data_IF_522252186768
#
_entry.id   IF_522252186768
#
_cell.length_a   1.000
_cell.length_b   1.000
_cell.length_c   1.000
_cell.angle_alpha   90.00
_cell.angle_beta   90.00
_cell.angle_gamma   90.00
#
_symmetry.space_group_name_H-M   'P 1'
#
loop_
_entity.id
_entity.type
_entity.pdbx_description
1 polymer ?
#
# COMPACT_ATOMS: atom_id res chain seq x y z
N UNK A 1 42.48 36.73 -2.92
CA UNK A 1 41.72 37.00 -2.29
C UNK A 1 40.29 36.08 -3.09
N UNK A 2 40.29 34.71 -2.12
CA UNK A 2 38.89 33.87 -3.14
C UNK A 2 37.92 34.37 -2.06
N UNK A 3 36.77 34.61 -2.51
CA UNK A 3 35.36 33.73 -1.98
C UNK A 3 34.47 33.68 -3.09
N UNK A 4 34.28 32.29 -3.16
CA UNK A 4 33.01 31.43 -4.34
C UNK A 4 32.53 30.88 -2.59
N UNK A 5 31.26 31.32 -3.03
CA UNK A 5 30.00 31.48 -2.36
C UNK A 5 29.86 29.92 -2.63
N UNK A 6 29.67 29.08 -2.15
CA UNK A 6 28.72 27.76 -2.15
C UNK A 6 27.58 27.36 -1.47
N UNK A 7 26.74 28.06 -1.56
CA UNK A 7 25.45 27.96 -1.20
C UNK A 7 24.73 26.58 -1.95
N UNK A 8 25.08 25.26 -1.86
CA UNK A 8 24.30 24.32 -1.55
C UNK A 8 23.42 23.28 -0.74
N UNK A 9 22.41 24.11 -0.38
CA UNK A 9 21.48 22.98 0.45
C UNK A 9 21.37 21.42 -0.02
N UNK A 10 22.03 20.66 0.42
CA UNK A 10 21.87 19.33 -0.15
C UNK A 10 20.80 19.20 1.60
N UNK A 11 19.18 19.34 0.90
CA UNK A 11 18.62 18.36 1.52
C UNK A 11 18.36 16.76 2.20
N UNK A 12 19.42 16.66 2.91
CA UNK A 12 18.84 15.57 3.19
C UNK A 12 17.90 15.20 4.45
N UNK A 13 16.90 16.06 3.60
CA UNK A 13 15.40 15.23 4.61
C UNK A 13 15.28 14.18 3.25
N UNK A 14 15.49 12.75 3.63
CA UNK A 14 14.59 11.72 3.13
C UNK A 14 13.67 11.33 4.47
N UNK A 15 12.50 12.18 4.23
CA UNK A 15 11.40 11.78 4.91
C UNK A 15 11.14 10.24 4.69
N UNK A 16 11.92 9.52 5.63
CA UNK A 16 11.27 8.13 5.78
C UNK A 16 10.06 8.11 6.34
N UNK A 17 9.00 8.70 6.04
CA UNK A 17 7.80 8.45 6.99
C UNK A 17 6.69 8.25 6.40
N UNK A 18 6.76 6.77 5.57
CA UNK A 18 6.05 5.83 5.69
C UNK A 18 5.74 4.95 5.91
N UNK A 19 5.01 4.26 7.36
CA UNK A 19 4.78 2.73 7.75
C UNK A 19 4.41 2.43 6.82
N UNK A 20 4.93 1.50 5.60
CA UNK A 20 4.81 0.83 5.03
C UNK A 20 3.98 -0.54 5.41
N UNK A 21 2.91 -0.87 4.70
CA UNK A 21 2.05 -1.81 4.93
C UNK A 21 3.08 -3.32 4.36
N UNK A 22 2.84 -4.37 4.80
CA UNK A 22 3.20 -5.45 4.67
C UNK A 22 2.16 -6.32 3.57
N UNK A 23 1.10 -5.93 2.78
CA UNK A 23 0.48 -5.89 1.72
C UNK A 23 0.25 -5.35 0.62
N UNK A 24 -0.55 -5.70 -0.19
CA UNK A 24 -0.82 -4.87 -1.56
C UNK A 24 -1.76 -4.25 -1.18
N UNK A 25 -1.98 -2.78 -2.05
CA UNK A 25 -2.38 -1.83 -2.14
C UNK A 25 -3.71 -1.54 -3.12
N UNK A 26 -4.59 -0.72 -2.72
CA UNK A 26 -5.55 -1.34 -3.79
C UNK A 26 -5.11 -0.24 -4.94
N UNK A 27 -5.67 -0.50 -6.67
CA UNK A 27 -5.51 -0.01 -7.76
C UNK A 27 -6.52 1.20 -7.95
N UNK A 28 -6.32 2.50 -7.90
CA UNK A 28 -7.18 2.96 -8.71
C UNK A 28 -7.64 2.66 -9.96
N UNK A 29 -8.55 2.48 -10.81
CA UNK A 29 -9.00 2.13 -12.20
C UNK A 29 -8.34 3.23 -12.59
N UNK A 30 -7.70 2.64 -13.99
CA UNK A 30 -6.81 3.24 -14.86
C UNK A 30 -7.28 4.78 -15.69
N UNK A 31 -8.71 4.12 -15.69
CA UNK A 31 -9.68 4.79 -16.54
C UNK A 31 -9.89 6.40 -15.70
N UNK A 32 -9.37 6.15 -14.04
CA UNK A 32 -9.86 7.81 -13.58
C UNK A 32 -8.19 8.75 -13.24
N UNK A 33 -7.86 8.05 -13.88
CA UNK A 33 -6.42 8.91 -14.44
C UNK A 33 -6.96 9.57 -15.55
N UNK A 34 -6.70 10.98 -15.30
CA UNK A 34 -6.84 12.01 -16.61
C UNK A 34 -5.15 12.89 -16.96
N UNK A 35 -5.52 13.37 -18.34
CA UNK A 35 -4.62 13.92 -18.93
C UNK A 35 -3.18 12.81 -19.27
N UNK A 36 -1.80 13.18 -18.95
CA UNK A 36 -0.65 13.10 -19.91
C UNK A 36 -0.54 11.19 -18.98
N UNK A 37 -0.97 11.05 -17.48
CA UNK A 37 -0.74 10.00 -16.79
C UNK A 37 -1.63 9.11 -17.04
N UNK A 38 -2.97 9.33 -17.46
CA UNK A 38 -4.23 8.13 -17.96
C UNK A 38 -3.64 8.11 -19.04
N UNK A 39 -3.09 8.93 -20.09
CA UNK A 39 -2.21 8.30 -21.23
C UNK A 39 -1.66 7.01 -21.31
N UNK A 40 -0.69 7.70 -20.06
CA UNK A 40 0.47 6.69 -20.16
C UNK A 40 0.21 5.60 -19.55
N UNK A 41 -0.81 5.47 -18.56
CA UNK A 41 -0.91 3.92 -18.47
C UNK A 41 -2.05 3.17 -19.50
N UNK A 42 -2.79 4.00 -20.10
CA UNK A 42 -3.60 3.14 -20.98
C UNK A 42 -2.51 2.63 -22.50
N UNK A 43 -0.89 3.46 -22.31
CA UNK A 43 -0.52 3.16 -23.51
C UNK A 43 0.64 2.03 -23.20
N UNK A 44 1.12 2.05 -22.22
CA UNK A 44 1.83 0.97 -21.26
C UNK A 44 1.06 -0.21 -20.63
N UNK A 45 0.13 -0.28 -20.55
CA UNK A 45 -0.26 -1.82 -19.39
C UNK A 45 -0.57 -2.35 -21.06
N UNK A 46 -1.18 -2.25 -22.11
CA UNK A 46 -1.87 -2.95 -23.50
C UNK A 46 -0.62 -3.44 -24.29
N UNK A 47 0.79 -2.68 -24.04
CA UNK A 47 2.70 -3.24 -24.80
C UNK A 47 3.06 -4.25 -23.83
N UNK A 48 2.82 -4.09 -22.16
CA UNK A 48 3.30 -4.98 -21.66
C UNK A 48 2.78 -6.17 -21.51
N UNK A 49 1.46 -6.18 -21.71
CA UNK A 49 0.35 -7.54 -21.48
C UNK A 49 0.42 -8.10 -23.06
N UNK A 50 1.05 -7.67 -24.21
CA UNK A 50 1.30 -8.30 -25.46
C UNK A 50 1.65 -9.61 -25.32
N UNK A 51 0.67 -10.62 -26.17
CA UNK A 51 0.62 -12.15 -26.26
C UNK A 51 0.71 -12.31 -24.76
N UNK A 52 0.04 -11.82 -23.86
CA UNK A 52 -0.46 -12.69 -22.92
C UNK A 52 -1.89 -13.02 -23.00
N UNK A 53 -1.71 -14.29 -22.48
CA UNK A 53 -3.21 -15.01 -21.98
C UNK A 53 -4.26 -14.11 -21.70
N UNK A 54 -5.62 -13.88 -21.73
CA UNK A 54 -6.67 -12.83 -21.11
C UNK A 54 -6.86 -12.84 -19.23
N UNK A 55 -6.86 -14.60 -19.27
CA UNK A 55 -6.64 -14.68 -17.52
C UNK A 55 -5.44 -15.74 -17.56
N UNK A 56 -4.36 -15.02 -17.00
CA UNK A 56 -3.66 -15.46 -17.09
C UNK A 56 -3.44 -16.19 -15.70
N UNK A 57 -2.79 -17.29 -15.13
CA UNK A 57 -2.91 -17.65 -13.35
C UNK A 57 -2.21 -16.41 -12.50
N UNK A 58 -1.35 -15.78 -12.98
CA UNK A 58 -0.75 -14.55 -12.53
C UNK A 58 0.05 -13.75 -13.50
N UNK A 59 0.29 -12.22 -13.12
CA UNK A 59 1.20 -11.55 -14.00
C UNK A 59 1.39 -10.26 -13.13
N UNK A 60 2.58 -10.45 -12.96
CA UNK A 60 3.57 -9.14 -12.46
C UNK A 60 4.32 -8.01 -13.66
N UNK A 61 3.49 -6.88 -13.11
CA UNK A 61 4.43 -5.26 -14.35
C UNK A 61 5.09 -5.06 -12.97
N UNK A 62 6.04 -4.03 -13.53
CA UNK A 62 6.96 -3.49 -13.02
C UNK A 62 7.20 -2.28 -13.86
N UNK A 63 6.97 -0.73 -13.43
CA UNK A 63 7.35 0.41 -13.76
C UNK A 63 8.37 1.03 -12.70
N UNK A 64 9.91 0.89 -13.45
CA UNK A 64 10.75 1.56 -12.63
C UNK A 64 10.91 3.23 -13.05
N UNK A 65 11.35 3.68 -12.44
CA UNK A 65 11.40 5.38 -12.27
C UNK A 65 12.94 5.28 -13.71
N UNK A 66 13.64 4.89 -13.78
CA UNK A 66 14.70 5.11 -14.36
C UNK A 66 15.29 4.02 -15.68
N UNK A 67 14.42 3.13 -15.67
CA UNK A 67 14.78 1.50 -16.53
C UNK A 67 13.16 1.32 -17.06
N UNK A 68 13.15 0.89 -18.34
CA UNK A 68 12.55 0.66 -19.31
C UNK A 68 11.32 -0.48 -18.75
N UNK A 69 10.14 -0.22 -18.66
CA UNK A 69 8.77 -1.12 -18.44
C UNK A 69 9.27 -2.94 -18.55
N UNK A 70 8.91 -3.35 -17.71
CA UNK A 70 8.34 -4.74 -17.97
C UNK A 70 7.36 -5.49 -17.21
N UNK A 71 6.74 -6.79 -17.54
CA UNK A 71 5.95 -7.96 -17.28
C UNK A 71 6.12 -9.14 -17.18
N UNK A 72 5.51 -9.97 -16.41
CA UNK A 72 5.83 -11.25 -17.07
C UNK A 72 4.63 -11.68 -16.19
N UNK A 73 4.38 -13.06 -16.66
CA UNK A 73 2.83 -13.76 -17.18
C UNK A 73 3.40 -15.08 -16.60
N UNK A 74 2.35 -15.88 -15.97
CA UNK A 74 2.83 -17.40 -15.66
C UNK A 74 1.65 -17.97 -15.55
N UNK A 75 1.69 -19.02 -17.21
CA UNK A 75 0.27 -19.35 -17.97
C UNK A 75 0.91 -20.70 -18.27
N UNK A 76 -0.18 -21.79 -19.35
CA UNK A 76 -0.25 -22.71 -19.68
C UNK A 76 -0.01 -22.45 -20.70
N UNK A 77 0.89 -23.00 -22.04
CA UNK A 77 0.72 -23.09 -23.35
C UNK A 77 1.22 -23.98 -24.01
N UNK A 78 -0.14 -24.32 -24.66
CA UNK A 78 -0.31 -26.33 -25.08
C UNK A 78 0.28 -27.35 -24.18
N UNK A 79 -0.47 -26.64 -22.69
CA UNK A 79 -0.13 -27.65 -21.97
C UNK A 79 0.93 -27.68 -20.73
N UNK A 80 2.04 -26.82 -21.05
CA UNK A 80 3.18 -26.58 -21.16
C UNK A 80 3.17 -25.37 -19.97
N UNK A 81 3.68 -25.17 -18.76
CA UNK A 81 3.65 -24.64 -17.67
C UNK A 81 4.84 -23.70 -17.97
N UNK A 82 4.39 -21.65 -17.97
CA UNK A 82 5.09 -21.26 -19.14
C UNK A 82 5.54 -19.89 -18.49
N UNK A 83 6.52 -19.30 -18.28
CA UNK A 83 7.07 -18.14 -18.32
C UNK A 83 6.76 -17.14 -18.94
N UNK A 84 6.54 -15.87 -19.43
CA UNK A 84 6.36 -15.69 -20.75
C UNK A 84 6.04 -13.94 -19.84
N UNK A 85 7.71 -13.29 -20.85
CA UNK A 85 7.68 -12.11 -20.38
C UNK A 85 7.89 -10.75 -21.23
N UNK A 86 7.72 -9.80 -21.08
CA UNK A 86 7.99 -8.99 -22.04
C UNK A 86 8.66 -7.23 -21.69
N UNK A 87 9.70 -7.01 -21.78
CA UNK A 87 10.22 -5.73 -21.75
C UNK A 87 10.12 -4.61 -23.14
N UNK A 88 9.59 -3.44 -22.54
CA UNK A 88 9.75 -2.15 -23.46
C UNK A 88 11.08 -2.10 -23.63
N UNK A 89 11.31 -1.88 -25.05
CA UNK A 89 12.48 -1.27 -25.64
C UNK A 89 13.22 -0.08 -24.99
N UNK A 90 12.67 1.00 -24.70
CA UNK A 90 12.75 2.16 -23.67
C UNK A 90 12.01 2.33 -22.85
N UNK A 91 11.74 3.01 -22.02
CA UNK A 91 11.25 3.65 -21.20
C UNK A 91 10.23 4.56 -21.83
N UNK A 92 8.87 3.93 -21.29
CA UNK A 92 7.46 4.74 -22.26
C UNK A 92 7.14 5.99 -22.10
N UNK A 93 7.85 6.80 -21.42
CA UNK A 93 7.53 8.26 -20.63
C UNK A 93 8.66 9.31 -21.56
N UNK A 94 9.71 8.84 -21.72
CA UNK A 94 10.43 9.69 -22.66
C UNK A 94 10.71 9.28 -23.66
N UNK A 95 9.73 8.28 -24.40
CA UNK A 95 9.71 7.78 -26.05
C UNK A 95 8.71 8.18 -26.67
N UNK A 96 9.62 8.54 -27.97
CA UNK A 96 8.58 8.71 -29.12
C UNK A 96 7.42 8.22 -29.23
N UNK A 97 6.02 8.78 -29.16
CA UNK A 97 4.54 7.99 -29.55
C UNK A 97 5.05 6.64 -30.74
N UNK A 98 4.46 5.85 -30.31
CA UNK A 98 4.97 4.90 -31.42
C UNK A 98 5.87 4.08 -31.84
N UNK A 99 7.06 4.50 -31.05
CA UNK A 99 8.30 4.04 -31.60
C UNK A 99 8.78 2.77 -30.42
N UNK A 100 8.33 2.77 -29.35
CA UNK A 100 8.20 1.45 -28.31
C UNK A 100 8.20 -0.06 -29.12
N UNK A 101 8.77 -0.69 -29.05
CA UNK A 101 8.95 -2.24 -29.09
C UNK A 101 9.25 -2.73 -27.85
N UNK A 102 8.68 -4.01 -28.06
CA UNK A 102 8.08 -5.08 -27.14
C UNK A 102 9.38 -6.31 -27.29
N UNK A 103 10.39 -6.42 -26.37
CA UNK A 103 10.80 -7.81 -26.64
C UNK A 103 9.86 -8.92 -25.84
N UNK A 104 9.55 -10.07 -26.31
CA UNK A 104 8.94 -10.95 -25.55
C UNK A 104 10.12 -12.41 -25.28
N UNK A 105 10.21 -12.59 -24.46
CA UNK A 105 10.93 -13.85 -24.08
C UNK A 105 9.96 -14.94 -23.42
N UNK A 106 10.36 -16.00 -23.26
CA UNK A 106 9.43 -17.30 -22.16
C UNK A 106 9.84 -18.90 -22.07
N UNK A 107 10.03 -19.06 -21.10
CA UNK A 107 10.97 -20.63 -20.73
C UNK A 107 9.76 -21.28 -20.01
N UNK A 108 9.57 -22.34 -20.31
CA UNK A 108 8.77 -24.07 -20.13
C UNK A 108 9.39 -24.07 -18.40
N UNK A 109 8.76 -24.11 -17.52
CA UNK A 109 9.20 -23.95 -15.85
C UNK A 109 7.96 -25.46 -15.28
N UNK A 110 9.25 -25.76 -14.18
CA UNK A 110 8.36 -26.73 -13.27
C UNK A 110 7.11 -26.29 -12.78
N UNK A 111 6.11 -27.86 -12.91
CA UNK A 111 4.61 -27.59 -11.97
C UNK A 111 4.80 -26.87 -10.72
N UNK A 112 5.87 -27.06 -10.15
CA UNK A 112 6.16 -27.18 -8.82
C UNK A 112 5.68 -25.00 -8.58
N UNK A 113 6.82 -24.65 -9.36
CA UNK A 113 7.37 -23.06 -9.24
C UNK A 113 5.59 -22.42 -10.03
N UNK A 114 5.10 -23.41 -11.03
CA UNK A 114 3.90 -22.77 -11.58
C UNK A 114 2.76 -22.56 -10.41
N UNK A 115 2.86 -23.74 -9.65
CA UNK A 115 1.54 -23.83 -9.05
C UNK A 115 1.75 -22.51 -7.70
N UNK A 116 3.36 -22.72 -7.02
CA UNK A 116 3.81 -21.48 -6.76
C UNK A 116 3.31 -20.27 -6.55
N UNK A 117 3.81 -19.80 -8.22
CA UNK A 117 3.61 -18.54 -7.65
C UNK A 117 1.93 -17.76 -8.16
N UNK A 118 1.00 -18.92 -9.07
CA UNK A 118 0.14 -18.46 -9.23
C UNK A 118 -0.68 -18.25 -7.54
N UNK A 119 -0.38 -19.78 -7.20
CA UNK A 119 -0.94 -19.30 -5.92
C UNK A 119 -0.71 -18.18 -4.68
N UNK A 120 0.37 -17.41 -4.83
CA UNK A 120 0.79 -16.44 -3.77
C UNK A 120 0.19 -15.35 -4.80
N UNK A 121 0.32 -15.56 -6.12
CA UNK A 121 -0.22 -13.83 -6.54
C UNK A 121 -1.84 -14.06 -5.97
N UNK A 122 -2.67 -15.13 -6.27
CA UNK A 122 -4.20 -15.24 -5.65
C UNK A 122 -4.21 -15.17 -4.34
N UNK A 123 -3.34 -15.57 -3.51
CA UNK A 123 -3.55 -15.06 -2.00
C UNK A 123 -2.53 -13.84 -2.05
N UNK A 124 -1.90 -12.72 -2.00
CA UNK A 124 -1.98 -11.47 -2.00
C UNK A 124 -2.97 -10.46 -2.46
N UNK A 125 -3.64 -10.60 -3.74
CA UNK A 125 -4.80 -10.05 -4.47
C UNK A 125 -5.92 -10.02 -3.97
N UNK A 126 -6.21 -11.72 -3.21
CA UNK A 126 -7.25 -11.36 -2.34
C UNK A 126 -7.06 -10.99 -1.16
N UNK A 127 -5.66 -10.34 -0.25
CA UNK A 127 -5.76 -9.58 0.94
C UNK A 127 -4.90 -8.24 0.28
N UNK A 128 -5.67 -7.70 -0.30
CA UNK A 128 -5.34 -5.97 -0.53
C UNK A 128 -5.75 -5.61 0.48
N UNK A 129 -5.25 -4.43 1.03
CA UNK A 129 -5.36 -3.77 2.27
C UNK A 129 -6.61 -2.71 2.18
N UNK A 130 -7.04 -2.90 2.92
CA UNK A 130 -8.48 -1.55 2.92
C UNK A 130 -7.56 -0.23 3.42
N UNK A 131 -7.07 0.56 2.76
CA UNK A 131 -6.14 1.57 2.65
C UNK A 131 -6.44 2.97 2.28
N UNK A 132 -6.55 3.90 3.52
CA UNK A 132 -6.52 4.97 2.77
C UNK A 132 -4.91 6.12 2.92
N UNK A 133 -5.10 6.94 2.06
CA UNK A 133 -3.74 7.41 1.85
C UNK A 133 -2.60 7.55 0.81
N UNK A 134 -1.41 7.39 0.57
CA UNK A 134 -1.07 6.65 -0.38
C UNK A 134 0.72 6.69 -0.05
N UNK A 135 1.44 5.65 0.08
CA UNK A 135 3.01 5.43 0.35
C UNK A 135 3.73 5.69 -0.85
N UNK A 136 3.18 6.02 -1.79
CA UNK A 136 4.09 6.55 -2.95
C UNK A 136 5.37 7.54 -2.62
N UNK A 137 6.13 7.07 -2.63
CA UNK A 137 7.35 7.94 -2.49
C UNK A 137 7.85 9.13 -3.81
N UNK A 138 9.35 9.62 -3.94
CA UNK A 138 9.44 10.61 -5.23
C UNK A 138 10.27 9.24 -6.23
N UNK A 139 11.05 8.50 -5.47
CA UNK A 139 11.76 7.08 -6.54
C UNK A 139 11.42 5.81 -6.59
N UNK A 140 11.97 5.13 -7.61
CA UNK A 140 11.93 3.51 -7.53
C UNK A 140 11.11 3.13 -8.19
N UNK A 141 10.25 1.69 -7.73
CA UNK A 141 9.78 1.38 -8.88
C UNK A 141 8.29 0.55 -8.18
N UNK A 142 7.29 0.93 -8.68
CA UNK A 142 5.92 0.70 -8.64
C UNK A 142 5.41 -1.06 -9.40
N UNK A 143 5.39 -1.70 -9.01
CA UNK A 143 5.16 -3.07 -9.12
C UNK A 143 3.23 -3.25 -8.77
N UNK A 144 2.98 -3.89 -10.49
CA UNK A 144 1.60 -4.16 -10.04
C UNK A 144 1.46 -5.66 -9.96
N UNK A 145 0.42 -6.31 -9.56
CA UNK A 145 -0.26 -8.06 -9.14
C UNK A 145 -0.71 -8.00 -9.61
N UNK A 146 -1.82 -9.10 -10.71
CA UNK A 146 -2.52 -9.30 -10.98
C UNK A 146 -3.08 -11.14 -10.90
N UNK A 147 -3.96 -10.87 -10.51
CA UNK A 147 -4.48 -13.01 -10.50
C UNK A 147 -6.08 -12.94 -10.88
N UNK A 148 -6.31 -14.01 -11.36
CA UNK A 148 -7.71 -14.57 -11.44
C UNK A 148 -8.53 -15.51 -9.88
N UNK A 149 -8.90 -15.25 -9.67
CA UNK A 149 -9.62 -15.79 -8.56
C UNK A 149 -10.19 -17.00 -8.98
N UNK A 150 -9.93 -17.97 -8.03
CA UNK A 150 -11.22 -19.22 -8.45
C UNK A 150 -12.33 -19.04 -8.75
N UNK A 151 -13.03 -18.05 -8.74
CA UNK A 151 -14.41 -17.82 -9.60
C UNK A 151 -14.51 -16.90 -10.53
N UNK A 152 -13.15 -16.49 -11.59
CA UNK A 152 -13.00 -15.78 -12.45
C UNK A 152 -13.06 -14.65 -12.30
N UNK A 153 -13.01 -14.08 -11.27
CA UNK A 153 -13.09 -12.32 -10.68
C UNK A 153 -11.59 -12.17 -10.92
N UNK A 154 -11.31 -11.25 -11.62
CA UNK A 154 -9.55 -10.55 -12.08
C UNK A 154 -9.88 -9.79 -10.71
N UNK A 155 -8.49 -9.38 -10.01
CA UNK A 155 -7.93 -8.87 -8.61
C UNK A 155 -6.45 -7.94 -9.41
N UNK A 156 -6.80 -6.74 -8.73
CA UNK A 156 -5.59 -6.35 -9.54
C UNK A 156 -4.53 -5.25 -7.94
N UNK A 157 -3.61 -5.72 -7.21
CA UNK A 157 -3.27 -5.12 -6.21
C UNK A 157 -1.81 -4.34 -6.78
N UNK A 158 -0.96 -3.18 -5.97
CA UNK A 158 0.24 -2.74 -6.20
C UNK A 158 1.22 -2.61 -4.73
N UNK A 159 2.52 -2.29 -5.30
CA UNK A 159 3.03 -1.88 -4.28
C UNK A 159 3.85 -1.22 -4.81
N UNK A 160 4.51 -0.21 -4.28
CA UNK A 160 6.00 0.76 -4.62
C UNK A 160 6.77 0.25 -3.49
N UNK A 161 8.05 0.09 -4.03
CA UNK A 161 9.18 -0.21 -3.63
C UNK A 161 9.19 -1.00 -1.85
N UNK A 162 8.60 -2.20 -1.97
CA UNK A 162 8.74 -2.86 -0.46
C UNK A 162 9.49 -2.55 0.44
N UNK A 163 9.58 -2.23 1.73
CA UNK A 163 10.40 -1.88 3.02
C UNK A 163 11.58 -3.48 3.05
N UNK A 164 12.62 -3.20 2.85
CA UNK A 164 13.57 -4.61 3.85
C UNK A 164 12.67 -4.91 4.67
N UNK A 165 12.62 -6.44 4.65
CA UNK A 165 12.73 -7.37 5.45
C UNK A 165 11.02 -7.94 5.55
N UNK A 166 10.57 -7.36 4.56
CA UNK A 166 8.88 -7.73 4.49
C UNK A 166 8.62 -8.65 3.79
N UNK A 167 7.42 -9.05 3.58
CA UNK A 167 7.14 -10.35 2.84
C UNK A 167 6.78 -9.99 1.55
N UNK A 168 6.18 -8.50 1.36
CA UNK A 168 6.28 -8.24 0.16
C UNK A 168 7.65 -7.24 -0.61
N UNK A 169 8.45 -7.61 -0.02
CA UNK A 169 9.99 -7.53 -0.42
C UNK A 169 10.41 -8.68 -1.12
N UNK A 170 9.65 -9.85 -0.60
CA UNK A 170 9.98 -10.93 -0.75
C UNK A 170 9.38 -11.63 -1.46
N UNK A 171 8.24 -11.60 -2.17
CA UNK A 171 7.44 -11.75 -3.31
C UNK A 171 8.08 -10.57 -4.64
N UNK A 172 8.33 -9.17 -4.18
CA UNK A 172 8.89 -8.62 -5.13
C UNK A 172 10.26 -9.63 -6.16
N UNK A 173 11.68 -9.91 -5.06
CA UNK A 173 12.49 -10.38 -5.48
C UNK A 173 12.49 -12.02 -6.00
N UNK A 174 11.52 -12.80 -5.48
CA UNK A 174 10.63 -14.28 -6.29
C UNK A 174 10.44 -13.27 -7.75
N UNK A 175 9.50 -12.59 -8.10
CA UNK A 175 8.96 -12.01 -9.20
C UNK A 175 10.55 -11.64 -10.32
N UNK A 176 10.80 -10.78 -9.77
CA UNK A 176 12.21 -10.11 -10.38
C UNK A 176 12.93 -11.42 -10.91
N UNK A 177 13.48 -12.72 -10.04
CA UNK A 177 14.00 -13.47 -10.10
C UNK A 177 13.14 -14.26 -11.17
N UNK A 178 12.04 -14.60 -11.52
CA UNK A 178 10.92 -15.54 -12.18
C UNK A 178 11.43 -14.49 -13.58
N UNK A 179 11.26 -13.14 -13.99
CA UNK A 179 11.54 -12.52 -14.93
C UNK A 179 12.84 -12.48 -15.46
N UNK A 180 13.99 -12.36 -14.66
CA UNK A 180 15.27 -12.65 -15.17
C UNK A 180 15.34 -14.57 -15.88
N UNK A 181 14.54 -15.60 -15.02
CA UNK A 181 14.70 -16.84 -15.20
C UNK A 181 14.07 -16.78 -16.93
N UNK A 182 13.05 -16.21 -17.25
CA UNK A 182 12.36 -16.24 -18.49
C UNK A 182 13.36 -15.36 -19.54
N UNK A 183 13.54 -14.55 -19.05
CA UNK A 183 15.14 -13.82 -20.11
C UNK A 183 16.04 -14.84 -20.61
N UNK A 184 16.20 -15.93 -19.75
CA UNK A 184 17.49 -16.86 -20.00
C UNK A 184 18.62 -16.41 -19.33
N UNK A 185 18.76 -15.53 -18.30
CA UNK A 185 20.26 -15.21 -17.51
C UNK A 185 20.03 -16.62 -16.52
N UNK A 186 21.23 -16.47 -15.71
CA UNK A 186 21.33 -17.48 -15.39
C UNK A 186 20.88 -17.70 -13.41
N UNK A 187 19.70 -17.92 -13.72
CA UNK A 187 18.66 -17.97 -12.19
C UNK A 187 18.36 -20.00 -12.19
N UNK A 188 18.89 -20.36 -11.18
CA UNK A 188 18.05 -21.56 -10.89
C UNK A 188 16.72 -21.70 -10.79
N UNK A 189 16.07 -22.58 -11.62
CA UNK A 189 14.61 -22.75 -11.71
C UNK A 189 14.62 -23.59 -10.46
N UNK A 190 15.14 -24.45 -9.56
CA UNK A 190 14.76 -25.26 -8.68
C UNK A 190 15.07 -24.33 -7.35
N UNK A 191 15.99 -23.89 -7.19
CA UNK A 191 16.05 -22.62 -6.08
C UNK A 191 15.30 -21.70 -6.23
N UNK A 192 14.70 -21.15 -7.68
CA UNK A 192 13.48 -20.10 -7.91
C UNK A 192 12.13 -21.07 -7.14
N UNK A 193 12.21 -22.10 -7.53
CA UNK A 193 11.02 -23.03 -7.14
C UNK A 193 10.77 -23.43 -5.38
N UNK A 194 11.69 -23.48 -4.79
CA UNK A 194 12.12 -23.58 -3.48
C UNK A 194 11.76 -22.35 -2.83
N UNK A 195 12.12 -21.01 -3.40
CA UNK A 195 12.23 -19.88 -2.67
C UNK A 195 10.49 -19.37 -2.59
N UNK A 196 9.79 -19.34 -3.68
CA UNK A 196 8.60 -19.37 -4.13
C UNK A 196 7.53 -20.48 -3.32
N UNK A 197 8.00 -21.59 -2.85
CA UNK A 197 6.95 -22.43 -2.12
C UNK A 197 7.66 -21.82 -0.49
N UNK A 198 8.64 -21.56 -0.13
CA UNK A 198 8.77 -20.76 0.92
C UNK A 198 8.24 -19.44 1.47
N UNK A 199 8.45 -18.88 0.35
CA UNK A 199 7.52 -17.60 0.56
C UNK A 199 6.02 -17.60 0.57
N UNK A 200 5.29 -18.51 -0.25
CA UNK A 200 3.73 -18.90 -0.09
C UNK A 200 3.80 -19.32 1.30
N UNK A 201 4.03 -20.38 1.64
CA UNK A 201 4.55 -20.81 3.43
C UNK A 201 3.98 -19.99 4.37
N UNK A 202 5.02 -19.36 4.25
CA UNK A 202 5.23 -17.82 4.62
C UNK A 202 3.86 -16.68 5.19
N UNK A 203 3.07 -16.29 4.01
CA UNK A 203 2.19 -15.76 3.51
C UNK A 203 1.31 -16.53 3.72
N UNK A 204 0.97 -17.79 4.18
CA UNK A 204 0.19 -18.49 4.49
C UNK A 204 -0.10 -18.67 6.31
N UNK A 205 1.30 -18.72 6.96
CA UNK A 205 1.34 -18.65 7.97
C UNK A 205 0.63 -17.25 8.66
N UNK A 206 1.18 -16.01 7.83
CA UNK A 206 0.40 -15.05 8.01
C UNK A 206 -0.82 -14.63 8.03
N UNK A 207 -1.48 -15.13 7.20
CA UNK A 207 -2.65 -15.65 7.05
C UNK A 207 -3.35 -15.99 7.89
N UNK A 208 -2.91 -17.16 8.87
CA UNK A 208 -3.90 -18.13 9.39
C UNK A 208 -3.18 -17.03 10.94
N UNK A 209 -2.39 -16.16 11.50
CA UNK A 209 -2.08 -15.67 12.31
C UNK A 209 -3.00 -14.93 12.38
N UNK A 210 -3.27 -14.31 11.38
CA UNK A 210 -4.30 -12.98 11.48
C UNK A 210 -5.21 -12.95 9.91
N UNK A 211 -5.93 -13.82 10.12
CA UNK A 211 -6.80 -13.70 9.62
C UNK A 211 -7.90 -12.84 8.54
N UNK A 212 -7.99 -11.82 9.52
CA UNK A 212 -8.05 -10.31 9.14
C UNK A 212 -8.01 -8.80 8.99
N UNK A 213 -6.32 -9.49 9.13
CA UNK A 213 -5.48 -8.02 9.36
C UNK A 213 -5.83 -6.92 8.66
N UNK A 214 -5.94 -7.23 7.21
CA UNK A 214 -5.73 -6.84 5.51
C UNK A 214 -7.53 -5.91 5.63
N UNK A 215 -8.58 -6.57 6.48
CA UNK A 215 -10.04 -5.93 6.32
C UNK A 215 -9.65 -4.59 7.15
N UNK A 216 -9.09 -4.46 8.34
CA UNK A 216 -9.01 -3.70 9.28
C UNK A 216 -8.33 -1.99 8.36
N UNK A 217 -9.18 -1.16 8.21
CA UNK A 217 -8.79 0.01 7.69
C UNK A 217 -7.16 1.01 8.53
N UNK A 218 -6.49 1.11 7.03
CA UNK A 218 -5.14 1.51 7.57
C UNK A 218 -4.68 2.96 6.87
N UNK A 219 -4.64 4.00 7.20
CA UNK A 219 -4.16 5.19 6.71
C UNK A 219 -2.44 5.26 6.55
N UNK A 220 -2.04 5.27 5.51
CA UNK A 220 -0.46 5.81 5.01
C UNK A 220 -0.53 6.81 4.49
N UNK A 221 0.17 7.66 5.30
CA UNK A 221 0.85 9.14 4.32
C UNK A 221 1.75 9.46 5.41
N UNK A 222 1.60 10.82 4.97
CA UNK A 222 2.94 11.70 5.86
C UNK A 222 2.48 12.52 7.51
N UNK A 223 1.11 12.31 7.60
CA UNK A 223 0.80 12.54 8.96
C UNK A 223 1.19 11.21 9.62
N UNK A 224 1.96 11.21 10.99
CA UNK A 224 1.69 10.03 12.24
C UNK A 224 0.15 9.75 12.75
N UNK A 225 0.06 8.71 12.85
CA UNK A 225 -1.55 8.43 13.57
C UNK A 225 -1.19 7.80 15.09
N UNK A 226 -1.93 8.14 15.80
CA UNK A 226 -1.45 7.45 16.82
C UNK A 226 -1.19 8.64 18.48
N UNK A 227 -0.91 8.52 19.59
CA UNK A 227 -0.04 9.12 20.37
C UNK A 227 1.63 9.48 19.83
N UNK A 228 1.63 10.97 20.20
CA UNK A 228 3.41 11.42 19.91
C UNK A 228 4.26 10.95 21.12
N UNK A 229 5.42 10.31 20.69
CA UNK A 229 6.60 9.72 21.91
C UNK A 229 7.34 11.22 22.29
N UNK A 230 7.04 12.26 21.58
CA UNK A 230 7.77 13.28 22.16
C UNK A 230 6.43 14.50 22.69
N UNK A 231 7.06 14.89 23.44
CA UNK A 231 6.00 16.87 23.65
C UNK A 231 6.46 17.27 23.25
N UNK A 232 5.48 19.00 22.67
CA UNK A 232 6.38 20.36 21.85
C UNK A 232 7.21 20.42 22.42
N UNK A 233 7.32 20.85 23.83
CA UNK A 233 8.69 21.00 24.13
C UNK A 233 10.63 19.63 23.97
N UNK A 234 9.85 18.81 23.43
CA UNK A 234 10.80 17.87 22.60
C UNK A 234 11.48 16.55 23.77
N UNK A 235 10.79 16.55 25.14
CA UNK A 235 11.08 15.47 25.46
C UNK A 235 10.38 14.31 25.63
N UNK A 236 10.71 13.23 25.63
CA UNK A 236 10.33 12.02 25.37
C UNK A 236 9.52 11.61 26.23
N UNK A 237 8.65 11.15 26.10
CA UNK A 237 7.29 10.41 26.52
C UNK A 237 8.03 8.95 26.85
N UNK A 238 7.37 8.62 28.40
CA UNK A 238 7.64 7.67 29.37
C UNK A 238 6.65 6.40 28.91
N UNK A 239 5.56 7.46 29.17
CA UNK A 239 4.49 6.35 29.18
C UNK A 239 3.22 7.06 28.03
N UNK A 240 2.89 6.87 27.11
CA UNK A 240 2.18 7.13 26.04
C UNK A 240 0.28 7.21 26.59
N UNK A 241 0.27 8.51 26.33
CA UNK A 241 -1.94 8.53 26.91
C UNK A 241 -1.88 7.53 26.19
N UNK A 242 -3.32 6.94 26.66
CA UNK A 242 -4.00 5.79 26.22
C UNK A 242 -5.78 6.23 26.88
N UNK A 243 -6.64 5.48 26.31
CA UNK A 243 -7.89 5.49 25.81
C UNK A 243 -8.53 4.84 27.10
N UNK A 244 -9.65 5.43 27.48
CA UNK A 244 -10.19 4.28 29.09
C UNK A 244 -10.57 3.01 28.21
N UNK A 245 -10.83 1.77 28.87
CA UNK A 245 -11.53 0.52 28.52
C UNK A 245 -11.42 0.05 27.59
N UNK A 246 -11.03 1.02 26.45
CA UNK A 246 -11.07 0.30 25.04
C UNK A 246 -10.30 1.20 24.07
N UNK A 247 -10.26 0.62 22.80
CA UNK A 247 -9.29 1.35 21.99
C UNK A 247 -10.46 2.88 21.68
N UNK A 248 -9.84 3.56 21.10
CA UNK A 248 -10.31 4.96 20.63
C UNK A 248 -10.86 4.67 19.61
N UNK A 249 -10.07 3.75 18.44
CA UNK A 249 -10.85 3.21 17.58
C UNK A 249 -12.33 2.47 17.33
N UNK A 250 -12.97 1.39 18.83
CA UNK A 250 -13.79 1.12 19.04
C UNK A 250 -14.84 1.98 19.59
N UNK A 251 -14.27 3.03 20.30
CA UNK A 251 -15.11 4.07 20.85
C UNK A 251 -15.78 4.77 19.68
N UNK A 252 -14.90 5.26 18.70
CA UNK A 252 -15.24 6.43 17.45
C UNK A 252 -16.52 5.32 16.81
N UNK A 253 -16.22 3.83 16.83
CA UNK A 253 -16.97 2.52 15.92
C UNK A 253 -18.57 2.55 16.70
N UNK A 254 -18.31 2.78 17.92
CA UNK A 254 -19.68 2.95 18.69
C UNK A 254 -20.42 4.49 18.96
N UNK A 255 -19.59 5.48 18.42
CA UNK A 255 -20.15 6.64 18.58
C UNK A 255 -20.57 7.10 17.47
N UNK A 256 -20.66 6.85 15.81
CA UNK A 256 -20.36 7.13 14.34
C UNK A 256 -21.69 7.14 13.89
N UNK A 257 -21.92 8.62 13.58
CA UNK A 257 -23.27 8.94 13.10
C UNK A 257 -22.58 9.03 11.86
N UNK A 258 -23.40 8.17 10.55
CA UNK A 258 -22.93 8.43 8.94
C UNK A 258 -23.63 9.38 8.64
N UNK A 259 -22.65 10.62 7.87
CA UNK A 259 -23.49 11.69 7.24
C UNK A 259 -24.87 10.97 6.41
N UNK A 260 -25.50 10.86 6.00
CA UNK A 260 -26.88 10.51 5.80
C UNK A 260 -26.61 10.68 3.87
N UNK A 261 -26.46 12.42 3.65
CA UNK A 261 -25.91 12.68 1.75
C UNK A 261 -25.16 11.77 1.72
N UNK A 262 -23.54 11.05 2.03
CA UNK A 262 -22.81 10.65 1.60
C UNK A 262 -22.82 9.00 1.41
N UNK A 263 -23.51 8.12 3.35
CA UNK A 263 -24.45 6.98 2.70
C UNK A 263 -25.09 6.63 2.08
N UNK A 264 -25.76 7.59 1.35
CA UNK A 264 -27.02 7.60 -0.11
C UNK A 264 -26.51 7.26 -1.23
N UNK A 265 -25.07 7.86 -1.11
CA UNK A 265 -24.19 8.13 -2.56
C UNK A 265 -23.07 6.88 -2.66
N UNK A 266 -22.97 6.30 -0.88
CA UNK A 266 -22.04 5.23 -1.08
C UNK A 266 -20.16 6.17 -1.17
N UNK A 267 -20.38 7.23 -0.81
CA UNK A 267 -19.04 7.68 -0.84
C UNK A 267 -18.45 7.20 0.80
N UNK A 268 -17.19 6.70 0.55
CA UNK A 268 -16.15 6.54 1.01
C UNK A 268 -15.37 7.48 1.56
N UNK A 269 -14.29 7.34 2.44
CA UNK A 269 -13.45 8.32 3.11
C UNK A 269 -12.86 8.36 4.69
N UNK A 270 -12.27 9.19 5.03
CA UNK A 270 -11.23 9.03 5.98
C UNK A 270 -10.99 10.63 6.95
N UNK A 271 -10.77 10.69 7.58
CA UNK A 271 -10.52 11.89 8.85
C UNK A 271 -9.23 11.80 9.31
N UNK A 272 -8.48 13.01 9.71
CA UNK A 272 -7.38 12.49 10.89
C UNK A 272 -7.67 13.84 11.22
N UNK A 273 -7.98 13.39 12.54
CA UNK A 273 -8.74 14.89 13.96
C UNK A 273 -6.87 14.79 14.63
N UNK A 274 -6.54 15.68 14.98
CA UNK A 274 -5.26 16.07 16.09
C UNK A 274 -6.19 16.90 17.08
N UNK A 275 -5.33 16.28 18.07
CA UNK A 275 -5.47 16.95 19.63
C UNK A 275 -4.84 16.77 20.09
N UNK A 276 -4.77 18.01 21.36
CA UNK A 276 -3.81 17.54 22.78
C UNK A 276 -4.52 17.12 24.01
N UNK A 277 -4.27 15.99 24.26
CA UNK A 277 -4.57 15.17 25.76
C UNK A 277 -4.03 15.88 27.08
N UNK A 278 -4.39 16.82 27.83
CA UNK A 278 -3.73 17.68 29.01
C UNK A 278 -3.39 16.54 29.91
N UNK A 279 -2.92 16.97 30.57
CA UNK A 279 -2.26 16.19 32.00
C UNK A 279 -3.39 16.08 33.19
N UNK A 280 -4.76 16.39 32.82
CA UNK A 280 -5.88 15.95 33.82
C UNK A 280 -6.43 14.94 32.62
N UNK A 281 -6.04 14.23 31.43
CA UNK A 281 -6.51 13.68 30.52
C UNK A 281 -7.77 14.10 29.51
N UNK A 282 -8.00 15.23 29.80
CA UNK A 282 -9.23 15.88 28.95
C UNK A 282 -8.13 16.35 27.78
N UNK A 283 -9.18 16.39 26.49
CA UNK A 283 -9.04 16.59 25.07
C UNK A 283 -9.37 18.09 25.27
N UNK A 284 -7.87 18.75 24.80
CA UNK A 284 -7.99 20.17 24.38
C UNK A 284 -7.82 20.65 22.67
N UNK A 285 -8.21 21.11 22.06
CA UNK A 285 -8.00 21.89 20.66
C UNK A 285 -8.28 20.69 20.07
N UNK A 286 -9.26 20.36 19.36
CA UNK A 286 -9.21 19.34 18.51
C UNK A 286 -9.32 19.75 16.98
N UNK A 287 -8.26 19.50 15.88
CA UNK A 287 -8.46 20.14 14.58
C UNK A 287 -8.28 19.22 14.06
N UNK A 288 -9.06 19.78 12.22
CA UNK A 288 -8.45 18.17 11.19
C UNK A 288 -7.48 18.73 10.21
N UNK A 289 -6.51 17.68 10.67
CA UNK A 289 -5.35 17.62 9.62
C UNK A 289 -5.81 17.79 7.91
N UNK A 290 -6.60 16.42 8.31
CA UNK A 290 -7.28 16.30 6.61
C UNK A 290 -8.53 15.48 6.59
N UNK A 291 -8.95 15.59 5.69
CA UNK A 291 -10.49 15.22 5.71
C UNK A 291 -10.63 14.90 3.89
N UNK A 292 -11.28 13.64 3.58
CA UNK A 292 -12.23 13.66 2.45
C UNK A 292 -13.00 14.57 2.05
N UNK A 293 -13.78 14.75 3.06
CA UNK A 293 -15.09 15.37 2.77
C UNK A 293 -15.90 16.20 3.90
N UNK A 294 -16.11 17.32 3.73
CA UNK A 294 -17.05 18.33 5.05
C UNK A 294 -17.55 17.87 6.13
N UNK A 295 -18.14 16.72 5.24
CA UNK A 295 -19.24 16.05 6.13
C UNK A 295 -18.83 15.22 7.30
N UNK A 296 -17.63 14.84 6.88
CA UNK A 296 -17.04 13.69 7.98
C UNK A 296 -15.90 14.26 8.70
N UNK A 297 -15.38 15.34 8.48
CA UNK A 297 -14.98 16.33 9.64
C UNK A 297 -15.81 16.72 10.69
N UNK A 298 -16.80 17.52 10.28
CA UNK A 298 -17.70 17.51 11.46
C UNK A 298 -18.34 17.02 12.42
N UNK A 299 -18.27 15.58 11.70
CA UNK A 299 -18.66 14.30 11.93
C UNK A 299 -17.33 13.82 13.27
N UNK A 300 -16.67 13.81 13.05
CA UNK A 300 -14.70 13.75 13.55
C UNK A 300 -15.31 14.26 14.64
N UNK A 301 -15.23 15.73 14.35
CA UNK A 301 -14.85 16.89 15.47
C UNK A 301 -15.93 16.52 16.66
N UNK A 302 -17.27 16.18 16.13
CA UNK A 302 -18.14 15.89 17.15
C UNK A 302 -18.07 14.61 18.04
N UNK A 303 -17.48 13.49 17.37
CA UNK A 303 -17.20 12.24 18.13
C UNK A 303 -16.00 12.73 19.03
N UNK A 304 -14.72 13.30 18.71
CA UNK A 304 -13.57 13.58 19.48
C UNK A 304 -14.13 14.39 20.88
N UNK A 305 -14.77 15.30 20.33
CA UNK A 305 -15.38 16.54 21.54
C UNK A 305 -16.10 15.44 22.72
N UNK A 306 -17.12 14.69 22.15
CA UNK A 306 -17.58 13.31 23.52
C UNK A 306 -16.50 12.82 23.82
N UNK A 307 -15.71 12.36 23.19
CA UNK A 307 -14.64 11.21 24.36
C UNK A 307 -14.59 11.56 26.16
N UNK A 308 -14.15 10.68 26.68
CA UNK A 308 -14.35 10.90 27.76
C UNK A 308 -12.89 11.09 28.43
N UNK A 309 -12.45 11.09 29.73
CA UNK A 309 -11.15 11.73 29.86
C UNK A 309 -9.91 10.35 29.50
N UNK A 310 -8.99 11.01 29.66
CA UNK A 310 -8.20 9.59 28.67
C UNK A 310 -7.46 9.57 29.98
N UNK A 311 -6.31 8.14 30.31
CA UNK A 311 -5.21 8.58 30.81
C UNK A 311 -3.48 9.35 30.44
N UNK A 312 -3.43 10.45 30.79
CA UNK A 312 -2.46 11.17 30.48
C UNK A 312 -1.09 10.27 30.21
N UNK A 313 -0.20 11.36 29.06
CA UNK A 313 0.71 10.79 29.10
C UNK A 313 2.00 11.30 30.00
N UNK A 314 2.73 10.35 30.44
CA UNK A 314 4.08 10.56 31.63
C UNK A 314 5.76 10.99 30.94
N UNK A 315 6.20 11.96 31.55
CA UNK A 315 7.48 12.35 31.69
C UNK A 315 7.78 12.83 32.90
N UNK A 316 9.10 11.79 33.10
CA UNK A 316 9.73 11.56 34.49
C UNK A 316 8.62 11.39 34.92
N UNK A 317 8.16 10.67 35.37
CA UNK A 317 6.94 10.07 35.61
C UNK A 317 5.86 10.80 36.52
N UNK A 318 6.03 12.00 35.56
CA UNK A 318 4.39 13.02 36.21
C UNK A 318 3.49 13.26 34.58
N UNK A 319 2.23 12.89 35.23
CA UNK A 319 1.57 13.40 33.91
C UNK A 319 1.82 14.85 33.26
N UNK A 320 1.81 14.30 31.58
CA UNK A 320 2.24 15.69 31.00
C UNK A 320 1.63 15.78 30.06
N UNK A 321 0.91 16.85 28.90
CA UNK A 321 0.39 17.28 28.01
C UNK A 321 0.84 16.37 27.09
N UNK A 322 0.24 16.13 25.98
CA UNK A 322 0.33 15.08 24.91
C UNK A 322 -0.39 15.23 24.00
N UNK A 323 -0.01 15.17 22.54
CA UNK A 323 -0.48 15.42 21.14
C UNK A 323 -0.84 13.77 20.64
N UNK A 324 -1.98 13.70 20.07
CA UNK A 324 -2.67 12.04 19.39
C UNK A 324 -3.66 12.82 18.36
N UNK A 325 -2.81 12.11 17.23
CA UNK A 325 -3.59 12.21 15.64
C UNK A 325 -4.34 10.89 15.50
N UNK A 326 -5.79 10.92 15.66
CA UNK A 326 -6.48 9.99 15.35
C UNK A 326 -7.37 10.09 13.34
N UNK A 327 -6.97 8.37 13.38
CA UNK A 327 -7.19 8.24 12.53
C UNK A 327 -8.90 7.91 12.35
N UNK A 328 -9.85 8.19 11.16
CA UNK A 328 -11.07 7.74 11.45
C UNK A 328 -11.52 7.75 9.88
N UNK A 329 -11.81 6.12 9.56
CA UNK A 329 -11.94 5.70 8.34
C UNK A 329 -13.57 5.51 8.42
N UNK A 330 -14.49 6.21 6.65
CA UNK A 330 -16.00 6.49 7.08
C UNK A 330 -15.60 4.98 5.77
N UNK A 331 -16.84 3.88 5.95
CA UNK A 331 -17.11 2.42 5.40
C UNK A 331 -18.56 3.02 5.26
N UNK A 332 -18.62 3.11 4.28
CA UNK A 332 -20.89 3.22 4.28
C UNK A 332 -21.26 1.35 4.73
N UNK A 333 -20.22 0.77 4.12
CA UNK A 333 -20.96 -0.80 4.06
C UNK A 333 -21.07 -1.41 5.66
N UNK A 334 -20.50 -0.78 6.72
CA UNK A 334 -20.84 -0.65 7.99
C UNK A 334 -22.00 0.22 7.89
N UNK A 335 -22.59 0.90 8.12
CA UNK A 335 -23.62 1.32 8.64
C UNK A 335 -24.61 1.19 8.10
N UNK A 336 -25.07 0.55 6.79
CA UNK A 336 -26.40 0.65 6.12
C UNK A 336 -26.85 -0.21 6.60
N UNK A 337 -28.55 -0.19 6.80
CA UNK A 337 -29.26 -1.49 7.55
C UNK A 337 -29.09 -2.76 6.19
N UNK A 338 -28.78 -3.56 7.32
CA UNK A 338 -28.78 -5.30 6.45
C UNK A 338 -30.04 -5.61 6.15
#
# INVERSE_FOLDING_TARGET
MKKIVFTFLLLAFSFRLAAQIDYLEPVRPFSTYKGELGEYYRSVFPLLNTGFQKQPYACFVAIPSFSPEYAMSVEKRNGRCTLVSNTLSRTYWQAEKGTVKVDTKSVVISASLYQSLGAIFRLVTEQIQDLDGSSAGLDGVVYYFFSTSAKGKEQMGRKWSPAKGTLMERLVLVCQSAYMLSKGENISESTLAEEAAALLKKLQQRSNAEPDAYKKPMYVGIYQVGPRSQTLSGKQVEELAHFPDMSAEEYIAGQMIYPESLLEKNVSGYVLCEFTIDKEGVILRPHILRSTHPEFAEEALRIVKGMPKWSPALVGGKPSDSNYTLYIPFRPENYRAK
#
